data_IF_159722341204
#
_entry.id   IF_159722341204
#
_cell.length_a   1.000
_cell.length_b   1.000
_cell.length_c   1.000
_cell.angle_alpha   90.00
_cell.angle_beta   90.00
_cell.angle_gamma   90.00
#
_symmetry.space_group_name_H-M   'P 1'
#
loop_
_entity.id
_entity.type
_entity.pdbx_description
1 polymer ?
#
# COMPACT_ATOMS: atom_id res chain seq x y z
N UNK A 1 2.21 -12.47 -8.49
CA UNK A 1 1.04 -12.12 -8.03
C UNK A 1 0.92 -10.88 -7.94
N UNK A 2 -0.74 -10.42 -8.66
CA UNK A 2 -0.74 -8.58 -8.45
C UNK A 2 -1.84 -8.45 -7.73
N UNK A 3 -1.99 -7.91 -6.58
CA UNK A 3 -2.89 -7.19 -6.04
C UNK A 3 -3.19 -5.92 -6.12
N UNK A 4 -4.39 -5.60 -6.07
CA UNK A 4 -4.94 -3.92 -5.93
C UNK A 4 -4.72 -3.69 -4.08
N UNK A 5 -3.88 -3.22 -3.37
CA UNK A 5 -3.50 -2.73 -2.25
C UNK A 5 -3.45 -1.68 -2.20
N UNK A 6 -3.61 -0.59 -1.32
CA UNK A 6 -3.36 0.78 -0.41
C UNK A 6 -1.55 0.71 0.48
N UNK A 7 -0.99 0.93 0.39
CA UNK A 7 0.44 0.39 1.05
C UNK A 7 1.02 1.97 1.69
N UNK A 8 1.26 1.65 3.07
CA UNK A 8 1.29 2.92 3.92
C UNK A 8 3.13 2.63 4.40
N UNK A 9 3.75 3.06 5.02
CA UNK A 9 5.01 3.29 5.61
C UNK A 9 4.50 3.98 7.29
N UNK A 10 5.62 3.72 8.39
CA UNK A 10 5.07 4.06 10.04
C UNK A 10 6.69 4.30 9.77
N UNK A 11 7.58 5.99 9.09
CA UNK A 11 8.61 5.90 9.43
C UNK A 11 8.09 7.60 9.83
N UNK A 12 9.19 8.00 10.79
CA UNK A 12 9.28 9.14 11.54
C UNK A 12 9.63 10.03 10.36
N UNK A 13 9.28 11.09 10.54
CA UNK A 13 9.91 12.17 10.03
C UNK A 13 11.87 12.13 9.79
N UNK A 14 12.01 12.13 11.20
CA UNK A 14 13.90 11.87 11.36
C UNK A 14 14.37 10.76 10.49
N UNK A 15 13.71 9.91 10.00
CA UNK A 15 14.40 8.86 9.25
C UNK A 15 13.48 8.88 7.46
N UNK A 16 12.98 9.57 7.31
CA UNK A 16 12.52 10.16 6.08
C UNK A 16 13.61 10.07 4.82
N UNK A 17 14.40 10.77 4.85
CA UNK A 17 15.03 11.02 3.83
C UNK A 17 16.18 9.56 3.10
N UNK A 18 15.96 8.65 4.03
CA UNK A 18 16.21 7.16 3.70
C UNK A 18 15.28 6.48 2.53
N UNK A 19 14.06 6.72 3.00
CA UNK A 19 12.50 6.46 2.11
C UNK A 19 12.75 7.20 0.88
N UNK A 20 12.68 8.73 0.64
CA UNK A 20 12.58 9.23 0.06
C UNK A 20 13.28 9.05 -1.59
N UNK A 21 14.62 8.71 -0.89
CA UNK A 21 15.65 7.86 -2.10
C UNK A 21 15.44 7.19 -3.02
N UNK A 22 13.99 5.89 -2.11
CA UNK A 22 13.58 5.06 -3.01
C UNK A 22 12.02 5.43 -3.89
N UNK A 23 11.33 6.12 -2.89
CA UNK A 23 9.81 6.66 -3.57
C UNK A 23 9.82 7.89 -4.00
N UNK A 24 10.44 9.13 -3.68
CA UNK A 24 10.09 10.40 -3.79
C UNK A 24 10.27 11.20 -2.54
N UNK A 25 9.74 12.52 -3.38
CA UNK A 25 9.70 13.64 -1.84
C UNK A 25 8.67 14.41 -1.73
N UNK A 26 7.42 13.85 -1.94
CA UNK A 26 6.11 13.93 -1.80
C UNK A 26 5.75 12.75 -0.86
N UNK A 27 4.80 13.17 0.12
CA UNK A 27 3.95 12.24 0.82
C UNK A 27 3.09 12.89 1.67
N UNK A 28 1.79 12.15 2.04
CA UNK A 28 0.62 12.93 2.86
C UNK A 28 1.10 11.34 4.13
N UNK A 29 1.41 12.20 5.52
CA UNK A 29 1.18 11.67 6.62
C UNK A 29 -0.16 11.68 7.42
N UNK A 30 -0.86 10.42 7.50
CA UNK A 30 -2.09 10.13 8.16
C UNK A 30 -1.84 8.95 9.23
N UNK A 31 -2.99 9.68 10.53
CA UNK A 31 -3.13 8.95 11.69
C UNK A 31 -3.42 7.31 11.78
N UNK A 32 -2.35 6.88 12.88
CA UNK A 32 -2.62 5.50 13.29
C UNK A 32 -3.54 5.31 13.52
N UNK A 33 -4.86 6.36 13.99
CA UNK A 33 -6.04 6.03 14.50
C UNK A 33 -7.00 5.63 13.39
N UNK A 34 -6.63 6.59 12.35
CA UNK A 34 -7.17 6.24 11.02
C UNK A 34 -6.61 4.90 10.18
N UNK A 35 -6.05 4.61 10.12
CA UNK A 35 -4.95 3.47 9.55
C UNK A 35 -6.26 2.11 9.92
N UNK A 36 -5.95 1.86 11.48
CA UNK A 36 -6.65 0.98 12.34
C UNK A 36 -8.33 0.64 12.23
N UNK A 37 -9.02 2.12 11.90
CA UNK A 37 -10.46 2.30 12.08
C UNK A 37 -10.90 1.94 10.23
N UNK A 38 -9.54 1.89 9.48
CA UNK A 38 -9.91 1.52 7.82
C UNK A 38 -8.74 0.15 7.55
N UNK A 39 -8.92 -0.77 8.11
CA UNK A 39 -8.81 -2.09 8.57
C UNK A 39 -7.24 -2.20 8.06
N UNK A 40 -6.25 -0.96 7.84
CA UNK A 40 -4.55 -0.72 7.34
C UNK A 40 -4.22 -2.01 8.26
N UNK A 41 -2.92 -2.78 8.51
CA UNK A 41 -2.65 -3.38 9.28
C UNK A 41 -0.68 -3.85 8.85
N UNK A 42 -0.32 -4.02 9.83
CA UNK A 42 1.27 -3.99 9.55
C UNK A 42 1.20 -5.37 8.62
N UNK A 43 2.48 -5.41 8.24
CA UNK A 43 2.27 -6.72 7.20
C UNK A 43 3.34 -7.48 7.99
N UNK A 44 3.32 -8.44 7.85
CA UNK A 44 4.71 -9.71 8.16
C UNK A 44 5.98 -9.81 7.17
N UNK A 45 6.89 -9.51 8.29
CA UNK A 45 7.88 -9.56 7.01
C UNK A 45 8.54 -11.09 7.26
N UNK A 46 9.47 -11.46 6.35
CA UNK A 46 9.97 -13.02 6.67
C UNK A 46 11.02 -13.17 5.91
N UNK A 47 11.83 -13.84 6.62
CA UNK A 47 13.51 -14.55 6.02
C UNK A 47 12.92 -15.62 4.32
N UNK A 48 13.75 -15.67 3.63
CA UNK A 48 13.57 -16.47 2.63
C UNK A 48 14.06 -18.29 3.25
N UNK A 49 14.68 -18.78 4.22
CA UNK A 49 14.82 -19.68 4.79
C UNK A 49 14.18 -20.40 5.88
N UNK A 50 13.03 -20.37 5.68
CA UNK A 50 12.26 -20.24 7.08
C UNK A 50 10.90 -21.59 6.55
N UNK A 51 10.54 -22.28 7.48
CA UNK A 51 10.00 -22.94 7.77
C UNK A 51 8.32 -22.70 6.90
N UNK A 52 7.80 -21.37 7.46
CA UNK A 52 6.77 -21.03 7.03
C UNK A 52 6.68 -20.20 5.79
N UNK A 53 7.58 -20.25 5.13
CA UNK A 53 7.72 -20.03 3.91
C UNK A 53 7.35 -21.69 2.43
N UNK A 54 8.04 -22.25 3.29
CA UNK A 54 7.79 -23.81 3.04
C UNK A 54 6.28 -24.33 2.79
N UNK A 55 5.67 -24.19 4.57
CA UNK A 55 4.97 -24.55 4.76
C UNK A 55 3.69 -23.69 3.72
N UNK A 56 3.27 -22.50 3.23
CA UNK A 56 2.81 -21.97 2.69
C UNK A 56 2.81 -22.18 1.08
N UNK A 57 4.23 -22.54 0.96
CA UNK A 57 4.36 -23.16 -0.32
C UNK A 57 3.67 -24.07 -0.62
N UNK A 58 3.22 -25.13 -0.06
CA UNK A 58 3.02 -26.76 0.13
C UNK A 58 1.54 -26.67 0.46
N UNK A 59 1.06 -26.03 1.30
CA UNK A 59 -0.49 -25.78 0.98
C UNK A 59 -1.14 -25.05 0.13
N UNK A 60 -0.17 -24.35 -0.72
CA UNK A 60 -0.85 -23.53 -1.75
C UNK A 60 -0.90 -24.52 -2.96
N UNK A 61 0.25 -25.44 -3.06
CA UNK A 61 0.35 -26.37 -4.15
C UNK A 61 -0.58 -27.26 -4.04
N UNK A 62 -0.96 -28.05 -2.93
CA UNK A 62 -1.82 -28.91 -2.04
C UNK A 62 -3.15 -28.80 -2.72
N UNK A 63 -3.41 -27.03 -2.41
CA UNK A 63 -4.76 -26.39 -2.81
C UNK A 63 -5.19 -26.45 -4.31
N UNK A 64 -4.08 -26.23 -5.39
CA UNK A 64 -3.75 -26.16 -6.74
C UNK A 64 -3.99 -27.50 -7.14
N UNK A 65 -3.68 -28.45 -6.99
CA UNK A 65 -3.21 -29.76 -7.31
C UNK A 65 -4.47 -30.52 -7.40
N UNK A 66 -5.60 -30.15 -6.28
CA UNK A 66 -6.64 -30.32 -5.85
C UNK A 66 -7.72 -30.21 -6.86
N UNK A 67 -7.74 -28.64 -6.56
CA UNK A 67 -8.51 -27.51 -8.25
C UNK A 67 -8.48 -28.18 -9.28
N UNK A 68 -7.29 -28.68 -9.90
CA UNK A 68 -6.88 -29.31 -11.25
C UNK A 68 -7.57 -30.68 -11.50
N UNK A 69 -7.49 -31.61 -10.19
CA UNK A 69 -8.17 -33.07 -10.08
C UNK A 69 -9.02 -32.91 -10.40
N UNK A 70 -10.26 -31.83 -9.68
CA UNK A 70 -11.42 -31.87 -9.82
C UNK A 70 -12.38 -31.25 -10.86
N UNK A 71 -11.43 -31.07 -11.94
CA UNK A 71 -12.28 -30.13 -13.17
C UNK A 71 -12.94 -29.29 -12.74
N UNK A 72 -13.64 -28.76 -11.68
CA UNK A 72 -14.48 -27.88 -10.80
C UNK A 72 -14.04 -26.58 -10.43
N UNK A 73 -14.89 -25.63 -11.73
CA UNK A 73 -15.16 -24.16 -11.57
C UNK A 73 -15.61 -24.15 -10.46
N UNK A 74 -16.69 -24.76 -9.93
CA UNK A 74 -17.45 -24.92 -8.79
C UNK A 74 -16.88 -25.85 -7.32
N UNK A 75 -16.03 -25.86 -7.32
CA UNK A 75 -15.24 -26.56 -6.45
C UNK A 75 -15.30 -26.01 -5.05
N UNK A 76 -15.69 -26.10 -3.87
CA UNK A 76 -15.68 -25.81 -2.24
C UNK A 76 -14.12 -25.61 -2.06
N UNK A 77 -13.44 -25.22 -3.28
CA UNK A 77 -12.16 -25.47 -2.97
C UNK A 77 -11.26 -23.86 -3.03
N UNK A 78 -12.20 -23.41 -3.84
CA UNK A 78 -11.35 -21.75 -4.52
C UNK A 78 -11.85 -21.11 -3.44
N UNK A 79 -12.58 -20.92 -2.18
CA UNK A 79 -12.63 -19.97 -1.11
C UNK A 79 -11.29 -20.00 -0.41
N UNK A 80 -10.95 -21.39 -0.27
CA UNK A 80 -9.62 -21.66 0.52
C UNK A 80 -8.47 -21.17 -0.27
N UNK A 81 -8.13 -21.40 -1.28
CA UNK A 81 -7.23 -20.50 -2.27
C UNK A 81 -7.76 -19.11 -2.19
N UNK A 82 -8.35 -18.54 -2.20
CA UNK A 82 -8.73 -16.99 -2.40
C UNK A 82 -8.44 -16.59 -0.74
N UNK A 83 -8.23 -17.21 0.13
CA UNK A 83 -8.23 -16.62 1.61
C UNK A 83 -6.47 -17.31 1.97
N UNK A 84 -6.00 -18.11 1.33
CA UNK A 84 -4.46 -18.30 1.59
C UNK A 84 -3.83 -17.19 0.44
N UNK A 85 -4.43 -16.87 -0.40
CA UNK A 85 -3.81 -15.35 -1.25
C UNK A 85 -3.89 -14.10 -0.76
N UNK A 86 -4.85 -13.76 0.06
CA UNK A 86 -5.12 -12.68 1.10
C UNK A 86 -4.47 -12.37 2.10
N UNK A 87 -4.30 -14.13 2.95
CA UNK A 87 -2.94 -13.83 3.62
C UNK A 87 -1.80 -13.93 3.02
N UNK A 88 -0.91 -14.32 2.33
CA UNK A 88 -0.16 -13.94 1.62
C UNK A 88 0.30 -12.91 1.14
N UNK A 89 -0.96 -11.70 1.26
CA UNK A 89 -0.79 -10.52 0.21
C UNK A 89 -0.73 -9.29 1.76
N UNK A 90 -0.33 -10.05 2.90
CA UNK A 90 -0.14 -9.24 3.82
C UNK A 90 1.40 -9.63 4.73
N UNK A 91 2.12 -10.34 3.20
CA UNK A 91 3.71 -11.42 3.61
C UNK A 91 4.55 -9.99 2.23
N UNK A 92 5.88 -9.42 3.16
CA UNK A 92 7.03 -9.23 2.38
C UNK A 92 8.09 -10.22 2.59
N UNK A 93 9.07 -10.68 1.50
CA UNK A 93 10.79 -10.13 2.49
C UNK A 93 11.10 -9.32 3.44
N UNK A 94 12.05 -10.16 4.15
CA UNK A 94 12.90 -9.31 5.16
C UNK A 94 13.42 -8.05 4.88
N UNK A 95 14.37 -9.10 3.13
CA UNK A 95 15.39 -8.24 2.37
C UNK A 95 15.08 -8.74 1.26
N UNK A 96 15.60 -8.11 0.05
CA UNK A 96 15.99 -8.46 -1.19
C UNK A 96 16.10 -7.15 -2.33
N UNK A 97 16.13 -7.75 -3.47
CA UNK A 97 16.90 -6.50 -4.71
C UNK A 97 15.80 -5.82 -5.36
N UNK A 98 15.14 -4.86 -5.15
CA UNK A 98 14.75 -3.60 -5.43
C UNK A 98 15.47 -2.50 -6.61
N UNK A 99 15.18 -2.21 -7.94
CA UNK A 99 15.19 -1.25 -8.80
C UNK A 99 15.20 0.30 -8.16
N UNK A 100 16.26 0.37 -7.80
CA UNK A 100 16.16 2.27 -7.41
C UNK A 100 16.17 3.21 -9.10
N UNK A 101 14.59 3.96 -9.14
CA UNK A 101 14.51 4.87 -9.86
C UNK A 101 15.14 6.04 -10.26
N UNK A 102 16.02 6.06 -9.27
CA UNK A 102 16.40 7.36 -8.96
C UNK A 102 18.24 7.24 -9.35
N UNK A 103 18.53 6.32 -8.96
CA UNK A 103 20.00 5.60 -9.33
C UNK A 103 19.93 5.16 -10.54
N UNK A 104 18.71 4.24 -10.93
CA UNK A 104 18.72 3.53 -12.25
C UNK A 104 19.75 2.45 -12.18
N UNK A 105 19.45 1.50 -10.91
CA UNK A 105 20.15 0.30 -10.77
C UNK A 105 19.40 -0.63 -9.62
N UNK A 106 19.99 -1.77 -9.46
CA UNK A 106 19.06 -2.82 -8.57
C UNK A 106 20.22 -2.84 -7.51
N UNK A 107 19.28 -2.47 -5.96
CA UNK A 107 19.79 -2.62 -4.73
C UNK A 107 19.26 -3.83 -4.34
N UNK A 108 20.53 -4.14 -3.38
CA UNK A 108 19.99 -4.98 -2.11
C UNK A 108 18.82 -3.80 -1.12
N UNK A 109 18.12 -3.76 -0.22
CA UNK A 109 16.77 -3.13 0.45
C UNK A 109 16.39 -4.14 1.03
N UNK A 110 16.34 -3.32 2.72
CA UNK A 110 15.63 -4.29 3.95
C UNK A 110 14.06 -3.69 3.91
N UNK A 111 13.70 -4.41 3.30
CA UNK A 111 12.32 -4.12 3.43
C UNK A 111 11.96 -3.77 5.00
N UNK A 112 12.23 -4.47 5.54
CA UNK A 112 11.59 -4.26 7.35
C UNK A 112 11.78 -3.21 7.66
N UNK A 113 12.88 -1.99 7.05
CA UNK A 113 12.70 -0.39 7.38
C UNK A 113 11.46 -0.07 7.07
N UNK A 114 10.74 -0.32 6.36
CA UNK A 114 9.80 0.73 5.32
C UNK A 114 8.48 0.46 6.70
N UNK A 115 8.49 -0.63 7.21
CA UNK A 115 7.48 -0.46 8.43
C UNK A 115 6.02 -0.70 7.78
N UNK A 116 5.95 -1.25 6.83
CA UNK A 116 4.67 -1.34 6.06
C UNK A 116 3.40 -1.67 6.38
N UNK A 117 2.68 -0.94 6.22
CA UNK A 117 1.19 -1.24 6.56
C UNK A 117 0.34 -1.30 5.08
N UNK A 118 -0.76 -2.38 5.25
CA UNK A 118 -1.98 -2.72 3.67
C UNK A 118 -2.87 -2.55 4.25
N UNK A 119 -3.74 -2.00 3.17
CA UNK A 119 -4.87 -1.98 3.13
C UNK A 119 -5.52 -2.97 2.01
N UNK A 120 -6.01 -3.85 2.37
CA UNK A 120 -6.44 -4.71 0.96
C UNK A 120 -7.84 -4.75 1.04
N UNK A 121 -8.63 -4.17 0.43
CA UNK A 121 -10.22 -4.69 0.25
C UNK A 121 -10.74 -5.61 0.97
N UNK A 122 -11.76 -5.45 1.29
CA UNK A 122 -12.81 -6.96 1.71
C UNK A 122 -13.23 -7.73 0.19
N UNK A 123 -13.08 -8.88 0.87
CA UNK A 123 -13.51 -9.68 -0.70
C UNK A 123 -15.20 -9.24 -0.62
N UNK A 124 -15.63 -9.41 0.13
CA UNK A 124 -17.27 -8.66 -0.66
C UNK A 124 -17.49 -7.22 -1.09
N UNK A 125 -16.41 -6.67 -1.02
CA UNK A 125 -16.12 -5.46 -2.17
C UNK A 125 -16.18 -5.96 -3.70
N UNK A 126 -15.98 -7.01 -3.92
CA UNK A 126 -15.61 -7.49 -5.19
C UNK A 126 -17.13 -8.19 -5.81
N UNK A 127 -16.88 -7.46 -6.51
CA UNK A 127 -18.50 -8.42 -7.75
C UNK A 127 -18.34 -9.90 -8.13
N UNK A 128 -17.03 -9.84 -8.21
CA UNK A 128 -16.38 -11.47 -8.73
C UNK A 128 -14.98 -11.87 -7.70
N UNK A 129 -15.26 -12.79 -6.60
CA UNK A 129 -14.40 -13.05 -5.96
C UNK A 129 -12.86 -13.35 -6.50
N UNK A 130 -12.97 -14.02 -7.70
CA UNK A 130 -11.46 -14.37 -8.31
C UNK A 130 -11.23 -13.31 -8.63
N UNK A 131 -11.91 -11.88 -8.66
CA UNK A 131 -11.41 -10.93 -9.69
C UNK A 131 -9.91 -10.04 -8.76
N UNK A 132 -9.98 -10.14 -7.53
CA UNK A 132 -9.05 -9.81 -6.60
C UNK A 132 -7.46 -10.97 -6.56
N UNK A 133 -7.22 -11.70 -6.97
CA UNK A 133 -6.56 -12.48 -7.69
C UNK A 133 -6.58 -13.20 -8.95
N UNK A 134 -5.68 -12.28 -10.07
CA UNK A 134 -5.41 -12.64 -11.38
C UNK A 134 -4.06 -13.58 -11.39
N UNK A 135 -3.92 -15.20 -12.22
CA UNK A 135 -2.79 -14.86 -12.67
C UNK A 135 -2.54 -14.56 -13.76
N UNK A 136 -1.10 -14.03 -14.10
CA UNK A 136 -0.87 -14.04 -15.13
C UNK A 136 0.68 -12.90 -15.33
N UNK A 137 1.50 -13.37 -16.39
CA UNK A 137 2.21 -12.40 -16.61
C UNK A 137 2.16 -10.86 -17.30
N UNK A 138 1.17 -10.91 -18.16
CA UNK A 138 0.46 -10.11 -19.31
C UNK A 138 0.22 -8.74 -18.74
N UNK A 139 1.33 -7.56 -19.30
CA UNK A 139 1.03 -6.12 -18.92
C UNK A 139 -0.11 -5.67 -18.92
N UNK A 140 -1.29 -6.56 -19.79
CA UNK A 140 -2.62 -6.11 -20.31
C UNK A 140 -3.46 -6.72 -18.68
N UNK A 141 -2.68 -6.98 -17.70
CA UNK A 141 -3.69 -7.73 -17.25
C UNK A 141 -3.18 -6.52 -15.86
N UNK A 142 -2.34 -5.71 -15.77
CA UNK A 142 -1.93 -4.03 -14.90
C UNK A 142 -2.78 -2.82 -14.91
N UNK A 143 -3.34 -2.89 -16.32
CA UNK A 143 -3.91 -1.84 -16.78
C UNK A 143 -6.13 -2.15 -16.85
N UNK A 144 -5.98 -3.37 -16.69
CA UNK A 144 -7.30 -3.79 -16.22
C UNK A 144 -7.59 -3.91 -14.66
N UNK A 145 -6.90 -3.74 -13.62
CA UNK A 145 -6.87 -3.63 -12.27
C UNK A 145 -7.29 -2.45 -11.87
N UNK A 146 -6.93 -1.31 -12.12
CA UNK A 146 -6.67 0.34 -12.18
C UNK A 146 -8.54 0.74 -12.48
N UNK A 147 -8.97 0.00 -13.55
CA UNK A 147 -10.17 0.12 -14.02
C UNK A 147 -11.28 -0.46 -13.15
N UNK A 148 -11.02 -1.81 -12.20
CA UNK A 148 -11.54 -2.21 -11.22
C UNK A 148 -11.87 -1.44 -9.84
N UNK A 149 -10.94 -0.37 -9.69
CA UNK A 149 -10.94 0.18 -8.68
C UNK A 149 -11.96 1.54 -8.60
N UNK A 150 -13.33 0.94 -7.99
CA UNK A 150 -14.07 1.99 -7.85
C UNK A 150 -14.37 2.64 -6.80
N UNK A 151 -14.67 3.87 -6.94
CA UNK A 151 -14.79 4.34 -6.12
C UNK A 151 -15.33 3.91 -4.30
N UNK A 152 -16.08 2.99 -4.62
CA UNK A 152 -16.37 2.47 -2.62
C UNK A 152 -15.16 1.07 -2.96
N UNK A 153 -14.01 1.15 -3.54
CA UNK A 153 -12.43 0.23 -2.97
C UNK A 153 -11.46 1.44 -2.30
N UNK A 154 -12.00 2.75 -2.77
CA UNK A 154 -10.93 3.84 -2.45
C UNK A 154 -11.27 4.18 -1.22
N UNK A 155 -10.06 4.41 -0.67
CA UNK A 155 -9.59 4.85 1.20
C UNK A 155 -9.90 6.05 0.62
N UNK A 156 -10.67 7.16 1.73
CA UNK A 156 -10.92 8.52 1.91
C UNK A 156 -10.34 8.87 3.45
N UNK A 157 -10.19 10.38 3.43
CA UNK A 157 -9.41 10.88 5.03
C UNK A 157 -9.92 12.05 4.99
N UNK A 158 -10.58 12.24 6.07
CA UNK A 158 -10.95 13.52 6.36
C UNK A 158 -9.98 14.56 7.05
N UNK A 159 -9.58 15.84 6.81
CA UNK A 159 -8.78 16.56 7.34
C UNK A 159 -8.03 16.61 8.68
N UNK A 160 -8.60 16.07 9.74
CA UNK A 160 -8.13 15.28 10.64
C UNK A 160 -7.61 14.53 10.86
N UNK A 161 -7.45 13.72 9.96
CA UNK A 161 -6.87 12.02 9.85
C UNK A 161 -5.66 12.84 9.23
N UNK A 162 -4.87 13.51 8.63
CA UNK A 162 -3.68 14.32 7.95
C UNK A 162 -3.30 14.61 8.65
N UNK A 163 -1.83 14.39 9.52
CA UNK A 163 -0.80 14.65 9.80
C UNK A 163 -0.30 16.16 9.63
N UNK A 164 0.17 15.66 8.72
CA UNK A 164 1.44 16.50 7.97
C UNK A 164 1.26 16.12 5.91
N UNK A 165 1.58 17.25 4.81
CA UNK A 165 1.64 16.77 3.73
C UNK A 165 3.08 17.51 3.43
N UNK A 166 3.48 16.76 2.66
CA UNK A 166 4.85 16.56 2.76
C UNK A 166 4.88 16.93 1.10
N UNK A 167 5.92 17.94 1.07
CA UNK A 167 6.30 18.34 -0.41
C UNK A 167 7.68 18.64 -0.82
N UNK A 168 8.43 18.60 -2.14
CA UNK A 168 10.05 18.39 -2.43
C UNK A 168 10.22 19.58 -2.28
N UNK A 169 9.44 21.10 -2.40
CA UNK A 169 10.40 22.73 -2.47
C UNK A 169 9.48 23.32 -1.30
N UNK A 170 9.83 24.39 -0.68
CA UNK A 170 9.20 25.97 -0.47
C UNK A 170 8.39 26.04 -0.81
N UNK A 171 9.13 26.55 -2.57
CA UNK A 171 7.95 27.18 -2.94
C UNK A 171 6.63 26.60 -3.28
N UNK A 172 6.50 25.18 -3.35
CA UNK A 172 5.12 24.47 -3.79
C UNK A 172 3.57 24.78 -2.90
N UNK A 173 4.56 25.19 -1.63
CA UNK A 173 3.44 25.20 -0.20
C UNK A 173 2.16 25.69 -1.05
N UNK A 174 2.41 27.19 -1.47
CA UNK A 174 1.45 27.45 -1.70
C UNK A 174 0.25 27.60 -2.61
N UNK A 175 1.10 26.85 -3.69
CA UNK A 175 0.00 26.03 -4.61
C UNK A 175 -0.80 24.89 -3.88
N UNK A 176 0.03 23.87 -2.95
CA UNK A 176 -0.53 23.15 -2.27
C UNK A 176 -1.98 23.24 -1.84
N UNK A 177 -1.02 24.41 -0.92
CA UNK A 177 -2.42 25.05 -0.16
C UNK A 177 -3.94 25.49 -0.77
N UNK A 178 -3.62 25.68 -2.08
CA UNK A 178 -4.88 26.49 -2.88
C UNK A 178 -5.77 24.92 -3.30
N UNK A 179 -4.91 24.20 -3.82
CA UNK A 179 -5.76 22.57 -4.23
C UNK A 179 -6.02 22.20 -3.26
N UNK A 180 -5.45 21.53 -1.73
CA UNK A 180 -6.26 21.70 -0.41
C UNK A 180 -7.43 21.83 -0.42
N UNK A 181 -7.82 23.50 -0.54
CA UNK A 181 -8.87 24.47 0.11
C UNK A 181 -10.00 23.69 -1.15
N UNK A 182 -9.64 23.93 -2.12
CA UNK A 182 -10.57 23.29 -3.57
C UNK A 182 -10.57 21.58 -3.11
N UNK A 183 -9.72 21.12 -2.87
CA UNK A 183 -10.19 19.60 -2.87
C UNK A 183 -11.30 19.15 -1.59
N UNK A 184 -11.03 20.00 -0.67
CA UNK A 184 -11.41 19.98 0.73
C UNK A 184 -12.30 20.81 1.17
N UNK A 185 -12.88 21.80 0.11
CA UNK A 185 -13.48 22.78 0.37
C UNK A 185 -15.28 22.41 1.36
N UNK A 186 -15.53 21.19 1.21
CA UNK A 186 -16.83 20.41 1.64
C UNK A 186 -16.56 20.36 3.24
N UNK A 187 -15.28 20.43 3.90
CA UNK A 187 -15.12 20.79 5.14
C UNK A 187 -15.37 21.98 5.61
N UNK A 188 -15.73 21.89 7.02
CA UNK A 188 -15.46 23.14 7.97
C UNK A 188 -14.67 23.82 7.89
N UNK A 189 -14.58 25.19 7.28
CA UNK A 189 -13.53 26.33 7.49
C UNK A 189 -12.04 25.87 8.24
N UNK A 190 -12.13 25.75 9.30
CA UNK A 190 -11.28 25.37 10.83
C UNK A 190 -10.64 24.18 10.46
N UNK A 191 -10.77 23.44 10.09
CA UNK A 191 -10.47 21.88 9.83
C UNK A 191 -9.65 22.66 8.10
N UNK A 192 -10.18 22.79 7.41
CA UNK A 192 -8.83 23.14 6.22
C UNK A 192 -8.03 24.05 6.70
N UNK A 193 -8.36 25.36 6.91
CA UNK A 193 -7.56 25.92 7.69
C UNK A 193 -6.09 25.36 8.57
N UNK A 194 -6.82 24.33 9.36
CA UNK A 194 -6.03 23.14 10.26
C UNK A 194 -4.64 22.40 9.14
N UNK A 195 -5.51 21.57 8.52
CA UNK A 195 -4.73 21.23 7.56
C UNK A 195 -3.79 21.72 6.92
N UNK A 196 -3.74 22.99 6.25
CA UNK A 196 -3.14 24.05 5.51
C UNK A 196 -1.65 24.46 6.40
N UNK A 197 -2.02 24.35 7.63
CA UNK A 197 -0.55 24.67 8.66
C UNK A 197 0.10 23.48 8.61
N UNK A 198 -0.22 22.48 7.83
CA UNK A 198 0.40 20.79 8.38
C UNK A 198 0.83 20.96 6.84
N UNK A 199 1.31 21.97 6.32
CA UNK A 199 1.97 21.27 5.17
C UNK A 199 3.73 21.97 5.40
N UNK A 200 4.58 20.67 4.73
CA UNK A 200 6.05 21.14 5.24
C UNK A 200 6.69 20.61 3.72
N UNK A 201 7.91 21.29 4.08
CA UNK A 201 8.88 21.26 2.60
C UNK A 201 10.12 19.91 2.83
N UNK A 202 10.36 19.24 1.88
CA UNK A 202 11.92 18.49 2.08
C UNK A 202 12.50 19.07 2.50
N UNK A 203 12.82 20.43 2.16
CA UNK A 203 14.14 21.15 2.00
C UNK A 203 13.99 21.50 3.68
N UNK A 204 13.06 21.82 4.44
CA UNK A 204 13.05 21.95 5.30
C UNK A 204 13.54 21.05 6.61
N UNK A 205 12.56 19.34 6.02
CA UNK A 205 13.09 18.32 7.05
C UNK A 205 14.26 17.92 6.59
N UNK A 206 15.37 18.33 5.58
CA UNK A 206 16.84 18.10 5.33
C UNK A 206 18.07 19.31 6.35
N UNK A 207 16.91 20.16 6.01
CA UNK A 207 17.99 21.06 6.91
C UNK A 207 18.15 20.92 8.72
N UNK A 208 16.91 20.02 9.41
CA UNK A 208 16.32 20.47 10.33
C UNK A 208 17.33 18.95 10.96
N UNK A 209 17.18 18.14 9.82
CA UNK A 209 17.61 16.59 10.57
C UNK A 209 18.90 16.03 9.37
#
# INVERSE_FOLDING_TARGET
LEYSYGMFCDIPLSQIKEHTSWYGEYAIGITKKWAIQNNVNPILYINDNIELINTLKENLKFLLDLRDKENCINSNIQPYITNLFYQCAYIKPYEGEQYNHKQKQVKTKRFYDEREWRYIPSRAKFSEPNSMFRFGNDSFIKGGFNSYITDDLGLSFEPKYINYIIVSKEKEILEIKREIEMIKGEYSRNDVELLTTRIISMERIKEDF
#
